data_IF_891304341157
#
_entry.id   IF_891304341157
#
_cell.length_a   1.000
_cell.length_b   1.000
_cell.length_c   1.000
_cell.angle_alpha   90.00
_cell.angle_beta   90.00
_cell.angle_gamma   90.00
#
_symmetry.space_group_name_H-M   'P 1'
#
loop_
_entity.id
_entity.type
_entity.pdbx_description
1 polymer ?
#
# COMPACT_ATOMS: atom_id res chain seq x y z
N UNK A 1 -4.23 -5.70 18.17
CA UNK A 1 -5.81 -6.66 18.93
C UNK A 1 -5.15 -7.66 19.45
N UNK A 2 -5.72 -7.81 21.08
CA UNK A 2 -6.06 -9.43 21.71
C UNK A 2 -7.35 -9.54 21.07
N UNK A 3 -6.34 -11.31 20.76
CA UNK A 3 -8.30 -12.37 20.58
C UNK A 3 -8.68 -12.85 21.45
N UNK A 4 -10.18 -12.54 21.68
CA UNK A 4 -10.73 -12.68 22.89
C UNK A 4 -10.46 -14.31 23.01
N UNK A 5 -10.31 -15.14 24.05
CA UNK A 5 -10.40 -16.50 23.98
C UNK A 5 -11.87 -17.52 23.61
N UNK A 6 -12.38 -16.69 24.39
CA UNK A 6 -13.70 -17.36 24.52
C UNK A 6 -14.30 -17.09 23.10
N UNK A 7 -14.14 -16.31 22.58
CA UNK A 7 -15.03 -16.19 20.70
C UNK A 7 -13.97 -17.38 19.67
N UNK A 8 -13.40 -18.07 20.35
CA UNK A 8 -12.38 -18.85 19.82
C UNK A 8 -12.98 -19.95 19.56
N UNK A 9 -13.73 -20.87 18.37
CA UNK A 9 -14.09 -22.55 18.45
C UNK A 9 -13.43 -23.56 18.56
N UNK A 10 -13.63 -24.48 18.95
CA UNK A 10 -13.02 -25.72 18.39
C UNK A 10 -11.85 -25.63 17.06
N UNK A 11 -12.31 -25.70 16.38
CA UNK A 11 -11.25 -26.14 14.89
C UNK A 11 -10.06 -25.05 14.92
N UNK A 12 -10.50 -23.85 15.17
CA UNK A 12 -9.41 -22.18 15.52
C UNK A 12 -8.42 -22.37 16.43
N UNK A 13 -8.84 -22.74 17.64
CA UNK A 13 -7.90 -23.20 18.56
C UNK A 13 -6.67 -23.44 18.26
N UNK A 14 -5.98 -24.52 17.79
CA UNK A 14 -5.05 -25.27 17.20
C UNK A 14 -4.36 -24.31 16.39
N UNK A 15 -4.92 -22.99 15.55
CA UNK A 15 -4.39 -21.77 14.76
C UNK A 15 -3.90 -20.77 15.61
N UNK A 16 -4.39 -20.49 16.14
CA UNK A 16 -4.49 -19.39 17.31
C UNK A 16 -3.02 -19.11 17.78
N UNK A 17 -1.80 -20.18 17.90
CA UNK A 17 -0.46 -20.15 18.42
C UNK A 17 0.41 -19.47 17.07
N UNK A 18 0.06 -20.50 16.34
CA UNK A 18 0.49 -19.95 14.80
C UNK A 18 -0.19 -18.16 14.16
N UNK A 19 -1.39 -18.04 14.15
CA UNK A 19 -1.64 -16.20 13.83
C UNK A 19 -1.00 -15.72 15.16
N UNK A 20 -1.10 -15.71 16.25
CA UNK A 20 -0.38 -14.71 17.07
C UNK A 20 1.50 -14.90 16.77
N UNK A 21 1.92 -15.46 16.93
CA UNK A 21 3.56 -15.52 16.48
C UNK A 21 3.12 -14.81 14.69
N UNK A 22 2.34 -15.18 14.15
CA UNK A 22 2.75 -13.90 12.17
C UNK A 22 2.27 -12.85 12.69
N UNK A 23 1.51 -12.13 13.72
CA UNK A 23 0.80 -11.20 13.86
C UNK A 23 2.07 -10.23 14.64
N UNK A 24 3.34 -11.22 15.31
CA UNK A 24 3.98 -10.58 16.06
C UNK A 24 5.01 -10.13 14.91
N UNK A 25 4.90 -10.46 13.64
CA UNK A 25 6.17 -10.38 12.49
C UNK A 25 5.65 -9.29 11.68
N UNK A 26 4.51 -8.86 11.97
CA UNK A 26 3.96 -7.73 10.98
C UNK A 26 2.51 -8.45 10.07
N UNK A 27 1.70 -7.60 9.75
CA UNK A 27 0.50 -7.78 9.26
C UNK A 27 1.02 -8.95 8.05
N UNK A 28 1.75 -8.58 6.58
CA UNK A 28 2.25 -9.54 5.52
C UNK A 28 2.40 -11.04 6.28
N UNK A 29 3.47 -10.89 7.29
CA UNK A 29 4.01 -12.55 7.92
C UNK A 29 2.00 -13.33 8.32
N UNK A 30 1.17 -12.23 9.02
CA UNK A 30 -0.14 -13.14 9.51
C UNK A 30 -0.78 -13.21 8.39
N UNK A 31 -1.16 -12.33 7.20
CA UNK A 31 -1.57 -13.04 5.64
C UNK A 31 -1.01 -13.95 5.02
N UNK A 32 0.48 -14.18 5.26
CA UNK A 32 0.73 -15.49 4.64
C UNK A 32 -0.02 -16.43 5.23
N UNK A 33 0.40 -16.77 6.75
CA UNK A 33 -0.18 -17.74 7.45
C UNK A 33 -1.79 -18.09 7.14
N UNK A 34 -2.66 -17.47 6.87
CA UNK A 34 -3.76 -17.29 6.92
C UNK A 34 -3.98 -18.07 5.26
N UNK A 35 -3.31 -17.99 4.10
CA UNK A 35 -3.00 -18.42 3.44
C UNK A 35 -2.89 -19.48 3.27
N UNK A 36 -1.61 -19.78 4.21
CA UNK A 36 -1.40 -21.41 4.35
C UNK A 36 -2.18 -22.24 5.28
N UNK A 37 -2.92 -21.73 6.00
CA UNK A 37 -4.49 -22.31 6.70
C UNK A 37 -5.43 -22.74 5.43
N UNK A 38 -5.50 -21.88 4.88
CA UNK A 38 -7.04 -22.15 3.71
C UNK A 38 -6.40 -23.61 2.77
N UNK A 39 -5.12 -23.49 2.41
CA UNK A 39 -4.46 -23.64 1.33
C UNK A 39 -4.10 -25.21 1.67
N UNK A 40 -4.04 -25.93 2.89
CA UNK A 40 -3.77 -26.96 3.83
C UNK A 40 -5.20 -27.45 3.96
N UNK A 41 -6.13 -26.86 3.88
CA UNK A 41 -7.71 -27.25 4.02
C UNK A 41 -7.99 -27.92 2.26
N UNK A 42 -7.13 -27.43 1.89
CA UNK A 42 -7.53 -27.82 0.08
C UNK A 42 -7.94 -26.72 -0.81
N UNK A 43 -8.41 -25.72 -0.26
CA UNK A 43 -8.85 -24.54 -0.91
C UNK A 43 -7.58 -24.19 -1.88
N UNK A 44 -8.22 -23.39 -2.75
CA UNK A 44 -7.10 -22.75 -3.89
C UNK A 44 -7.62 -21.05 -3.23
N UNK A 45 -6.34 -20.26 -2.98
CA UNK A 45 -6.72 -19.00 -2.71
C UNK A 45 -5.93 -18.35 -3.76
N UNK A 46 -6.62 -17.84 -4.67
CA UNK A 46 -6.71 -16.29 -5.65
C UNK A 46 -6.29 -15.27 -5.35
N UNK A 47 -5.92 -14.35 -6.27
CA UNK A 47 -5.75 -12.93 -6.34
C UNK A 47 -6.45 -12.58 -7.12
N UNK A 48 -6.98 -10.83 -6.33
CA UNK A 48 -8.40 -10.40 -6.77
C UNK A 48 -7.98 -10.12 -8.16
N UNK A 49 -6.92 -9.58 -8.85
CA UNK A 49 -6.75 -9.75 -10.21
C UNK A 49 -7.14 -10.64 -11.06
N UNK A 50 -6.54 -12.23 -10.69
CA UNK A 50 -7.06 -13.26 -11.25
C UNK A 50 -8.45 -13.41 -11.33
N UNK A 51 -9.38 -12.67 -10.60
CA UNK A 51 -10.89 -13.09 -10.35
C UNK A 51 -11.42 -11.58 -11.06
N UNK A 52 -10.93 -10.67 -11.14
CA UNK A 52 -11.76 -9.63 -11.85
C UNK A 52 -10.46 -8.41 -12.48
N UNK A 53 -9.85 -8.81 -13.47
CA UNK A 53 -8.82 -8.07 -13.84
C UNK A 53 -8.99 -6.59 -14.75
N UNK A 54 -10.21 -6.43 -14.72
CA UNK A 54 -10.78 -5.08 -15.19
C UNK A 54 -10.91 -4.47 -14.18
N UNK A 55 -10.47 -4.23 -12.80
CA UNK A 55 -10.68 -3.79 -12.12
C UNK A 55 -9.28 -3.11 -11.48
N UNK A 56 -8.25 -3.99 -12.27
CA UNK A 56 -6.57 -3.38 -12.24
C UNK A 56 -6.70 -2.49 -13.03
N UNK A 57 -6.11 -1.36 -12.53
CA UNK A 57 -5.98 0.11 -13.79
C UNK A 57 -4.56 -0.20 -14.82
N UNK A 58 -4.83 -0.41 -16.45
CA UNK A 58 -3.89 -0.71 -17.36
C UNK A 58 -2.66 0.23 -17.05
N UNK A 59 -1.62 -0.04 -17.64
CA UNK A 59 -0.57 0.82 -18.32
C UNK A 59 -1.05 2.11 -19.06
N UNK A 60 -0.22 2.83 -18.32
CA UNK A 60 -0.46 4.00 -18.78
C UNK A 60 -0.26 5.23 -18.19
N UNK A 61 -0.96 6.61 -18.83
CA UNK A 61 -1.58 7.51 -18.75
C UNK A 61 -3.16 7.42 -18.49
N UNK A 62 -3.91 7.74 -17.40
CA UNK A 62 -5.04 7.37 -16.71
C UNK A 62 -6.05 8.63 -16.65
N UNK A 63 -5.12 9.78 -17.15
CA UNK A 63 -5.87 11.35 -16.85
C UNK A 63 -5.38 11.80 -17.60
N UNK A 64 -6.06 13.15 -18.34
CA UNK A 64 -5.70 14.00 -19.15
C UNK A 64 -4.78 14.78 -19.28
N UNK A 65 -4.03 15.02 -18.17
CA UNK A 65 -2.75 15.04 -17.91
C UNK A 65 -1.71 14.25 -18.21
N UNK A 66 -0.44 14.52 -18.81
CA UNK A 66 0.60 13.66 -18.73
C UNK A 66 1.68 13.90 -17.47
N UNK A 67 2.39 13.19 -16.90
CA UNK A 67 3.66 13.47 -16.34
C UNK A 67 4.83 13.91 -17.35
N UNK A 68 5.00 15.37 -16.45
CA UNK A 68 6.37 15.97 -16.94
C UNK A 68 7.64 15.30 -16.53
N UNK A 69 8.37 15.75 -17.05
CA UNK A 69 10.01 15.16 -16.63
C UNK A 69 10.29 15.48 -15.06
N UNK A 70 10.21 16.18 -14.07
CA UNK A 70 10.02 15.82 -12.96
C UNK A 70 9.13 15.24 -12.06
N UNK A 71 7.94 15.31 -12.51
CA UNK A 71 6.79 13.98 -12.31
C UNK A 71 7.79 12.67 -12.09
N UNK A 72 8.18 12.51 -13.27
CA UNK A 72 8.85 10.96 -13.80
C UNK A 72 10.27 10.43 -12.76
N UNK A 73 11.00 11.41 -12.60
CA UNK A 73 11.84 11.80 -11.92
C UNK A 73 11.77 11.68 -10.18
N UNK A 74 10.90 12.29 -9.54
CA UNK A 74 10.34 12.14 -8.66
C UNK A 74 9.36 10.58 -8.43
N UNK A 75 9.06 10.26 -9.40
CA UNK A 75 8.42 8.79 -9.22
C UNK A 75 9.37 7.55 -9.19
N UNK A 76 10.66 7.81 -9.93
CA UNK A 76 12.06 7.04 -10.20
C UNK A 76 12.48 7.27 -8.37
N UNK A 77 12.30 8.35 -8.08
CA UNK A 77 12.99 8.52 -6.71
C UNK A 77 11.84 7.90 -5.30
N UNK A 78 10.45 8.30 -5.57
CA UNK A 78 9.68 7.27 -4.89
C UNK A 78 9.76 6.06 -5.16
N UNK A 79 9.79 5.61 -6.14
CA UNK A 79 9.93 3.66 -6.39
C UNK A 79 11.55 3.18 -5.10
N UNK A 80 12.19 3.99 -5.81
CA UNK A 80 13.57 3.43 -4.88
C UNK A 80 13.36 3.64 -3.31
N UNK A 81 12.58 4.78 -2.89
CA UNK A 81 12.41 4.78 -0.94
C UNK A 81 11.36 3.79 -0.94
N UNK A 82 10.22 3.78 -1.67
CA UNK A 82 9.24 2.23 -0.92
C UNK A 82 10.16 0.94 -1.28
N UNK A 83 11.20 0.32 -2.46
CA UNK A 83 11.79 -0.51 -2.47
C UNK A 83 13.06 -0.63 -1.00
N UNK A 84 13.37 0.32 -0.54
CA UNK A 84 14.59 1.18 0.58
C UNK A 84 13.81 0.57 1.84
N UNK A 85 12.20 0.83 2.25
CA UNK A 85 11.75 0.57 2.79
C UNK A 85 11.15 -1.01 3.36
N UNK A 86 10.85 -1.67 1.97
CA UNK A 86 10.16 -2.60 1.88
C UNK A 86 10.61 -4.08 2.86
N UNK A 87 12.41 -3.97 3.44
CA UNK A 87 12.61 -4.89 4.59
C UNK A 87 12.46 -4.95 5.98
N UNK A 88 11.78 -3.52 5.69
CA UNK A 88 12.04 -2.75 7.58
C UNK A 88 10.00 -3.00 7.53
N UNK A 89 9.34 -3.50 6.82
CA UNK A 89 7.54 -3.75 6.48
C UNK A 89 6.86 -2.01 6.95
N UNK A 90 7.65 -1.43 6.37
CA UNK A 90 6.93 0.30 6.30
C UNK A 90 5.95 0.51 5.28
N UNK A 91 4.86 1.05 5.43
CA UNK A 91 3.99 1.38 4.39
C UNK A 91 4.54 1.18 2.66
N UNK A 92 3.37 1.51 2.07
CA UNK A 92 3.18 1.45 0.38
C UNK A 92 3.54 3.03 -0.28
N UNK A 93 3.14 3.70 0.06
CA UNK A 93 3.10 5.41 -0.46
C UNK A 93 4.34 6.00 0.13
N UNK A 94 4.53 7.03 -0.55
CA UNK A 94 5.89 8.07 -0.30
C UNK A 94 5.31 9.64 -1.76
N UNK A 95 5.50 10.46 -0.77
CA UNK A 95 5.09 12.07 -1.30
C UNK A 95 6.33 12.54 -1.92
N UNK A 96 6.74 12.52 -3.04
CA UNK A 96 7.88 13.30 -3.68
C UNK A 96 7.53 14.35 -4.20
N UNK A 97 8.29 15.56 -4.23
CA UNK A 97 8.24 16.79 -5.01
C UNK A 97 9.87 17.58 -4.86
N UNK A 98 10.12 17.76 -6.48
CA UNK A 98 11.44 18.61 -6.56
C UNK A 98 12.69 17.20 -6.12
N UNK A 99 12.80 15.87 -6.86
CA UNK A 99 13.52 14.83 -5.73
C UNK A 99 13.09 14.97 -4.24
N UNK A 100 12.65 15.38 -3.76
CA UNK A 100 12.52 15.40 -2.08
C UNK A 100 11.35 14.74 -1.58
N UNK A 101 11.91 14.15 -0.77
CA UNK A 101 10.84 13.14 -0.12
C UNK A 101 10.66 13.77 0.92
N UNK A 102 9.01 14.02 0.74
CA UNK A 102 8.11 15.15 1.50
C UNK A 102 6.95 14.11 2.89
N UNK A 103 7.11 12.84 2.74
CA UNK A 103 6.55 12.19 3.79
C UNK A 103 6.39 10.86 2.99
N UNK A 104 6.82 9.65 4.25
CA UNK A 104 6.31 8.21 3.63
C UNK A 104 5.21 7.31 4.63
N UNK A 105 4.65 6.92 3.91
CA UNK A 105 3.55 5.95 4.64
C UNK A 105 4.20 5.40 5.62
N UNK A 106 3.47 5.35 6.95
CA UNK A 106 4.14 4.70 8.11
C UNK A 106 2.72 3.78 9.09
N UNK A 107 2.21 3.49 10.28
CA UNK A 107 1.32 3.18 10.83
C UNK A 107 0.34 3.73 10.72
N UNK A 108 0.44 4.92 10.53
CA UNK A 108 -0.95 5.94 10.81
C UNK A 108 -1.67 5.86 9.16
N UNK A 109 -0.90 5.30 8.24
CA UNK A 109 -1.43 4.98 6.87
C UNK A 109 -1.45 6.02 5.74
N UNK A 110 -2.04 6.07 4.62
CA UNK A 110 -1.58 6.87 3.71
C UNK A 110 -2.70 8.30 3.76
N UNK A 111 -3.49 7.85 4.58
CA UNK A 111 -4.82 9.14 5.08
C UNK A 111 -4.02 10.15 5.77
N UNK A 112 -3.24 9.51 6.89
CA UNK A 112 -3.12 10.27 7.87
C UNK A 112 -1.53 11.01 7.31
N UNK A 113 -0.55 10.49 6.80
CA UNK A 113 0.46 10.96 5.94
C UNK A 113 -0.15 11.93 4.83
N UNK A 114 -0.81 12.35 3.93
CA UNK A 114 -1.92 13.07 3.13
C UNK A 114 -2.18 14.66 4.08
N UNK A 115 -2.80 14.03 5.08
CA UNK A 115 -3.01 14.93 6.11
C UNK A 115 -2.07 15.99 6.86
N UNK A 116 -1.19 14.92 7.41
CA UNK A 116 0.15 16.26 7.47
C UNK A 116 0.62 16.69 6.52
N UNK A 117 0.83 16.63 5.28
CA UNK A 117 1.08 16.93 4.23
C UNK A 117 0.31 18.72 3.30
N UNK A 118 -1.20 18.23 3.75
CA UNK A 118 -2.23 19.33 3.58
C UNK A 118 -2.09 20.46 5.54
N UNK A 119 -1.78 19.84 6.44
CA UNK A 119 -1.28 20.29 7.88
C UNK A 119 -0.54 21.34 7.46
N UNK A 120 0.11 21.43 6.99
CA UNK A 120 1.30 21.95 6.65
C UNK A 120 2.28 22.83 4.85
N UNK A 121 1.25 23.02 4.00
CA UNK A 121 1.34 23.00 2.73
C UNK A 121 2.32 24.03 2.21
N UNK A 122 2.39 24.35 2.96
CA UNK A 122 2.90 26.57 2.75
C UNK A 122 4.38 26.12 3.23
N UNK A 123 4.45 25.06 3.90
CA UNK A 123 5.81 24.45 4.27
C UNK A 123 6.62 24.08 2.92
N UNK A 124 6.15 22.96 2.21
CA UNK A 124 6.73 22.36 1.16
C UNK A 124 6.34 22.68 -0.16
N UNK A 125 7.57 22.53 -1.31
CA UNK A 125 7.21 23.14 -2.78
C UNK A 125 6.15 22.42 -3.34
N UNK A 126 5.76 23.24 -4.40
CA UNK A 126 4.49 22.49 -4.99
C UNK A 126 4.59 21.81 -5.71
N UNK A 127 3.84 21.24 -5.95
CA UNK A 127 4.31 19.86 -7.07
C UNK A 127 4.22 18.66 -7.01
N UNK A 128 4.92 17.81 -7.50
CA UNK A 128 5.12 16.64 -7.17
C UNK A 128 3.95 15.71 -7.55
N UNK A 129 4.87 13.95 -6.65
CA UNK A 129 3.78 13.24 -7.00
C UNK A 129 3.24 12.36 -5.45
N UNK A 130 2.17 11.44 -4.95
CA UNK A 130 2.17 10.58 -4.70
C UNK A 130 2.57 9.34 -5.45
N UNK A 131 3.65 8.50 -4.72
CA UNK A 131 3.41 7.42 -5.48
C UNK A 131 2.97 5.91 -4.53
N UNK A 132 2.40 5.14 -5.07
CA UNK A 132 2.44 3.80 -4.33
C UNK A 132 2.53 2.96 -5.03
N UNK A 133 3.00 1.69 -4.31
CA UNK A 133 3.25 0.38 -4.67
C UNK A 133 3.11 -1.10 -3.92
N UNK A 134 3.05 -1.66 -3.96
CA UNK A 134 3.17 -3.08 -2.93
C UNK A 134 4.49 -3.24 -2.59
N UNK A 135 4.82 -3.52 -1.41
CA UNK A 135 6.27 -3.68 -0.80
C UNK A 135 6.62 -5.05 -1.80
N UNK A 136 7.81 -4.96 -1.58
CA UNK A 136 9.11 -6.28 -1.91
C UNK A 136 8.46 -7.49 -1.61
N UNK A 137 8.01 -8.79 -2.30
CA UNK A 137 7.48 -9.70 -1.32
C UNK A 137 6.38 -9.73 -0.98
N UNK A 138 5.58 -9.01 -0.60
CA UNK A 138 4.23 -8.58 -0.25
C UNK A 138 3.50 -9.58 -1.44
N UNK A 139 2.27 -10.20 -0.39
CA UNK A 139 1.27 -11.20 -0.56
C UNK A 139 0.51 -10.41 -1.20
N UNK A 140 0.63 -10.37 -2.43
CA UNK A 140 -0.82 -9.60 -3.48
C UNK A 140 -1.98 -10.26 -4.15
N UNK A 141 -1.82 -11.79 -3.01
CA UNK A 141 -3.34 -12.08 -3.73
C UNK A 141 -4.51 -11.69 -2.60
N UNK A 142 -4.12 -11.43 -1.30
CA UNK A 142 -4.80 -10.99 -0.46
C UNK A 142 -4.72 -9.51 0.29
N UNK A 143 -3.97 -8.92 -0.11
CA UNK A 143 -3.53 -7.64 0.13
C UNK A 143 -3.19 -6.43 -1.08
N UNK A 144 -3.71 -6.05 -1.80
CA UNK A 144 -3.35 -4.88 -2.41
C UNK A 144 -3.14 -3.77 -1.98
N UNK A 145 -2.39 -2.60 -1.96
CA UNK A 145 -2.52 -1.44 -2.06
C UNK A 145 -3.98 -0.85 -2.44
N UNK A 146 -4.63 0.11 -2.49
CA UNK A 146 -5.88 0.63 -2.90
C UNK A 146 -5.87 2.34 -2.72
N UNK A 147 -6.39 2.33 -4.14
CA UNK A 147 -6.52 4.10 -4.30
C UNK A 147 -7.33 4.37 -4.88
N UNK A 148 -8.50 5.18 -3.74
CA UNK A 148 -9.91 5.59 -4.40
C UNK A 148 -10.15 7.08 -4.33
N UNK A 149 -11.55 7.59 -4.36
CA UNK A 149 -11.69 8.85 -5.03
C UNK A 149 -10.85 9.81 -3.66
N UNK A 150 -11.37 9.73 -2.20
CA UNK A 150 -10.40 9.83 -1.13
C UNK A 150 -9.26 10.49 -1.13
N UNK A 151 -8.26 9.67 -1.76
CA UNK A 151 -7.07 9.60 -1.78
C UNK A 151 -6.72 10.84 -3.16
N UNK A 152 -7.29 10.49 -4.22
CA UNK A 152 -7.30 11.78 -5.07
C UNK A 152 -7.88 13.21 -4.79
N UNK A 153 -8.53 13.72 -3.89
CA UNK A 153 -8.98 14.65 -3.31
C UNK A 153 -8.39 15.28 -2.19
N UNK A 154 -7.46 14.05 -1.34
CA UNK A 154 -6.36 14.57 -0.10
C UNK A 154 -5.16 15.16 -1.10
N UNK A 155 -4.29 14.21 -2.32
CA UNK A 155 -3.88 14.44 -2.84
C UNK A 155 -3.38 15.76 -3.54
N UNK A 156 -4.90 15.75 -3.99
CA UNK A 156 -5.13 17.75 -4.65
C UNK A 156 -4.59 18.68 -3.33
N UNK A 157 -5.85 18.60 -2.62
CA UNK A 157 -5.11 19.46 -1.01
C UNK A 157 -3.87 19.54 -0.61
N UNK A 158 -3.06 18.08 -0.78
CA UNK A 158 -1.92 18.21 -0.32
C UNK A 158 -0.63 19.26 -1.09
N UNK A 159 -1.60 19.20 -2.71
CA UNK A 159 -0.98 20.13 -3.49
C UNK A 159 0.57 19.31 -4.48
N UNK A 160 -0.04 18.44 -4.27
CA UNK A 160 0.65 17.43 -5.14
C UNK A 160 -0.04 17.37 -6.89
N UNK A 161 0.79 16.90 -7.67
CA UNK A 161 0.59 17.20 -8.92
C UNK A 161 -0.39 16.34 -9.89
N UNK A 162 0.00 14.60 -8.85
CA UNK A 162 -0.48 13.68 -9.53
C UNK A 162 -0.15 12.14 -8.41
N UNK A 163 -0.58 10.98 -8.80
CA UNK A 163 -0.32 9.67 -8.42
C UNK A 163 0.17 9.02 -9.36
N UNK A 164 0.97 8.35 -9.05
CA UNK A 164 1.72 7.42 -9.79
C UNK A 164 1.46 5.98 -9.01
N UNK A 165 1.31 5.09 -9.39
CA UNK A 165 1.24 3.79 -9.29
C UNK A 165 1.82 2.73 -9.85
N UNK A 166 1.95 1.49 -9.02
CA UNK A 166 2.92 0.43 -9.93
C UNK A 166 1.73 -0.56 -10.46
N UNK A 167 1.43 -0.57 -11.85
CA UNK A 167 1.09 -1.52 -12.46
C UNK A 167 0.83 -2.80 -11.83
N UNK A 168 -0.59 -3.08 -12.31
CA UNK A 168 -0.48 -4.95 -11.53
C UNK A 168 -0.37 -4.60 -10.09
N UNK A 169 -0.13 -3.72 -9.11
CA UNK A 169 -0.16 -4.23 -7.77
C UNK A 169 -0.76 -3.20 -6.91
N UNK A 170 -1.57 -2.27 -7.30
CA UNK A 170 -2.29 -1.28 -7.17
C UNK A 170 -3.85 -1.20 -7.90
N UNK A 171 -5.31 -1.13 -6.55
CA UNK A 171 -6.02 -1.30 -6.96
C UNK A 171 -6.87 0.53 -6.66
#
# INVERSE_FOLDING_TARGET
>A
PSIDPTLIDSATRPLVARITAALAQGDDGALKIIIEIFEHAGFQVVGFGQVMPELLPPLGILSHRAPNRQDQDDAARAAAVIVGMSPLDIGQACAVAGSHVLAVEAYGGTEWMLQSLIARRQAWPTGGILFKAPKTGQERRIDLPAIGPATCRQVKKAGLDGIVIAHGGVV
#
